data_IF_323289284209
#
_entry.id   IF_323289284209
#
_cell.length_a   1.000
_cell.length_b   1.000
_cell.length_c   1.000
_cell.angle_alpha   90.00
_cell.angle_beta   90.00
_cell.angle_gamma   90.00
#
_symmetry.space_group_name_H-M   'P 1'
#
loop_
_entity.id
_entity.type
_entity.pdbx_description
1 polymer ?
#
# COMPACT_ATOMS: atom_id res chain seq x y z
N UNK A 1 1.00 85.31 -56.71
CA UNK A 1 2.34 85.63 -56.71
C UNK A 1 2.73 84.89 -55.89
N UNK A 2 4.12 84.17 -56.06
CA UNK A 2 4.90 84.52 -56.65
C UNK A 2 5.95 84.03 -54.88
N UNK A 3 6.34 82.82 -54.72
CA UNK A 3 8.00 82.51 -55.13
C UNK A 3 9.01 82.65 -53.92
N UNK A 4 9.71 81.66 -53.15
CA UNK A 4 11.01 81.84 -53.25
C UNK A 4 11.23 82.60 -52.23
N UNK A 5 12.54 81.83 -51.17
CA UNK A 5 13.65 82.41 -50.65
C UNK A 5 14.48 81.31 -50.27
N UNK A 6 14.82 80.30 -50.82
CA UNK A 6 16.08 79.56 -50.36
C UNK A 6 16.95 80.54 -49.59
N UNK A 7 18.16 80.20 -48.58
CA UNK A 7 19.16 79.29 -48.58
C UNK A 7 19.89 79.87 -46.97
N UNK A 8 20.50 78.66 -46.58
CA UNK A 8 21.73 78.32 -46.08
C UNK A 8 22.77 79.77 -45.42
N UNK A 9 22.46 79.35 -43.88
CA UNK A 9 23.95 79.17 -43.63
C UNK A 9 24.09 78.47 -41.85
N UNK A 10 25.35 77.35 -41.97
CA UNK A 10 25.45 77.09 -40.86
C UNK A 10 26.04 78.08 -39.62
N UNK A 11 25.65 77.63 -38.65
CA UNK A 11 26.78 78.31 -37.00
C UNK A 11 25.96 77.40 -35.85
N UNK A 12 26.24 76.49 -35.56
CA UNK A 12 27.21 75.72 -34.48
C UNK A 12 26.92 76.37 -33.26
N UNK A 13 26.54 75.30 -32.37
CA UNK A 13 26.82 75.65 -31.01
C UNK A 13 25.58 76.34 -30.05
N UNK A 14 24.37 75.44 -29.11
CA UNK A 14 24.86 74.93 -28.11
C UNK A 14 23.63 75.17 -27.09
N UNK A 15 23.25 73.84 -26.58
CA UNK A 15 22.57 73.24 -25.42
C UNK A 15 20.90 73.79 -25.62
N UNK A 16 19.97 72.66 -25.46
CA UNK A 16 20.10 71.99 -23.89
C UNK A 16 19.60 70.96 -24.90
N UNK A 17 19.71 70.13 -24.35
CA UNK A 17 18.97 68.43 -24.08
C UNK A 17 18.14 68.41 -22.88
N UNK A 18 16.95 68.44 -23.37
CA UNK A 18 15.55 68.19 -22.42
C UNK A 18 15.41 66.72 -22.81
N UNK A 19 16.08 65.73 -22.13
CA UNK A 19 15.68 64.14 -22.20
C UNK A 19 14.69 64.23 -20.86
N UNK A 20 13.45 63.81 -21.10
CA UNK A 20 12.40 63.32 -20.31
C UNK A 20 12.79 61.95 -19.74
N UNK A 21 13.61 61.61 -18.82
CA UNK A 21 14.06 60.19 -18.12
C UNK A 21 12.83 60.36 -17.33
N UNK A 22 11.61 59.57 -18.12
CA UNK A 22 10.81 58.79 -16.81
C UNK A 22 11.33 57.60 -15.96
N UNK A 23 11.88 57.62 -14.93
CA UNK A 23 12.57 56.84 -14.72
C UNK A 23 11.44 55.30 -14.08
N UNK A 24 11.53 54.32 -14.84
CA UNK A 24 10.81 53.41 -14.12
C UNK A 24 11.07 53.06 -12.46
N UNK A 25 9.52 53.23 -11.84
CA UNK A 25 9.42 52.67 -10.64
C UNK A 25 10.05 51.41 -10.54
N UNK A 26 11.07 50.94 -10.30
CA UNK A 26 11.32 49.78 -9.63
C UNK A 26 10.90 49.62 -8.18
N UNK A 27 9.39 48.68 -8.27
CA UNK A 27 8.91 48.34 -7.25
C UNK A 27 9.37 47.46 -6.87
N UNK A 28 10.01 47.78 -5.98
CA UNK A 28 10.96 46.26 -5.02
C UNK A 28 9.65 45.36 -4.42
N UNK A 29 9.64 44.52 -5.73
CA UNK A 29 8.23 43.22 -5.27
C UNK A 29 9.62 42.70 -4.51
N UNK A 30 9.10 42.38 -3.02
CA UNK A 30 10.01 41.70 -1.79
C UNK A 30 10.27 40.70 -2.28
N UNK A 31 11.32 39.93 -1.57
CA UNK A 31 12.09 38.68 -2.02
C UNK A 31 11.54 37.41 -1.84
N UNK A 32 10.45 37.64 -0.70
CA UNK A 32 9.54 37.32 -0.20
C UNK A 32 8.42 36.73 -0.78
N UNK A 33 7.72 37.43 -1.93
CA UNK A 33 6.72 36.79 -3.00
C UNK A 33 7.28 36.42 -4.23
N UNK A 34 8.85 36.40 -4.19
CA UNK A 34 9.29 35.69 -5.15
C UNK A 34 10.04 34.43 -4.88
N UNK A 35 9.88 33.83 -4.04
CA UNK A 35 10.43 32.76 -3.28
C UNK A 35 9.44 31.89 -2.29
N UNK A 36 9.00 32.88 -2.08
CA UNK A 36 7.13 32.01 -1.54
C UNK A 36 6.26 30.98 -2.58
N UNK A 37 6.03 31.68 -3.59
CA UNK A 37 5.65 30.49 -4.69
C UNK A 37 6.10 29.51 -4.95
N UNK A 38 7.16 29.39 -5.44
CA UNK A 38 8.33 28.26 -5.71
C UNK A 38 8.55 26.85 -4.13
N UNK A 39 8.41 27.37 -2.88
CA UNK A 39 8.29 26.89 -1.90
C UNK A 39 7.56 25.72 -1.73
N UNK A 40 6.18 27.30 -1.64
CA UNK A 40 4.75 26.22 -1.52
C UNK A 40 4.27 25.27 -2.53
N UNK A 41 4.46 25.28 -3.93
CA UNK A 41 4.40 24.75 -5.05
C UNK A 41 5.84 23.23 -4.71
N UNK A 42 6.89 23.60 -4.15
CA UNK A 42 7.42 22.39 -4.13
C UNK A 42 6.75 21.91 -2.82
N UNK A 43 6.30 22.56 -1.87
CA UNK A 43 6.07 21.54 -0.89
C UNK A 43 4.66 20.54 -1.25
N UNK A 44 3.79 21.39 -2.04
CA UNK A 44 2.51 21.12 -2.32
C UNK A 44 3.05 19.02 -3.44
N UNK A 45 4.05 19.56 -4.29
CA UNK A 45 4.53 18.21 -5.05
C UNK A 45 5.18 17.44 -4.38
N UNK A 46 5.94 17.18 -3.21
CA UNK A 46 5.96 16.31 -2.24
C UNK A 46 5.44 15.90 -1.53
N UNK A 47 4.18 16.34 -1.05
CA UNK A 47 2.50 16.27 -0.79
C UNK A 47 2.15 14.49 -1.94
N UNK A 48 2.01 15.95 -2.82
CA UNK A 48 1.17 15.01 -3.85
C UNK A 48 2.10 13.67 -4.25
N UNK A 49 3.43 13.54 -4.28
CA UNK A 49 4.07 12.70 -4.61
C UNK A 49 3.80 11.51 -3.39
N UNK A 50 4.01 11.71 -2.28
CA UNK A 50 3.79 10.48 -0.94
C UNK A 50 2.46 10.18 -1.22
N UNK A 51 1.41 10.93 -1.26
CA UNK A 51 -0.26 10.39 -1.59
C UNK A 51 -0.16 9.68 -2.77
N UNK A 52 0.31 9.84 -4.14
CA UNK A 52 0.73 8.88 -4.88
C UNK A 52 1.25 7.76 -4.88
N UNK A 53 2.09 7.99 -3.96
CA UNK A 53 2.92 6.89 -3.94
C UNK A 53 2.55 5.53 -2.42
N UNK A 54 2.16 6.24 -1.72
CA UNK A 54 1.12 6.08 -0.80
C UNK A 54 -0.09 4.89 -1.15
N UNK A 55 -1.07 5.69 -2.43
CA UNK A 55 -2.17 5.18 -3.15
C UNK A 55 -1.74 3.97 -4.04
N UNK A 56 -0.85 4.01 -5.15
CA UNK A 56 0.15 3.13 -5.57
C UNK A 56 0.73 2.01 -5.10
N UNK A 57 0.69 1.90 -3.52
CA UNK A 57 1.17 1.05 -2.58
C UNK A 57 0.16 0.23 -2.65
N UNK A 58 -1.15 1.11 -1.86
CA UNK A 58 -2.18 -0.04 -1.28
C UNK A 58 -2.68 -1.00 -2.67
N UNK A 59 -3.38 -0.18 -3.89
CA UNK A 59 -3.30 -0.89 -5.05
C UNK A 59 -2.50 -2.07 -5.41
N UNK A 60 -0.89 -1.85 -5.23
CA UNK A 60 0.03 -2.92 -5.49
C UNK A 60 -0.26 -4.06 -4.46
N UNK A 61 -0.46 -3.56 -3.35
CA UNK A 61 -1.07 -4.51 -2.16
C UNK A 61 -1.80 -5.67 -2.60
N UNK A 62 -2.87 -5.33 -2.87
CA UNK A 62 -4.31 -5.63 -3.20
C UNK A 62 -4.01 -6.75 -4.45
N UNK A 63 -3.35 -6.05 -5.57
CA UNK A 63 -3.53 -6.39 -6.66
C UNK A 63 -2.47 -7.61 -6.27
N UNK A 64 -1.24 -7.44 -6.00
CA UNK A 64 -0.23 -8.47 -5.94
C UNK A 64 -1.02 -9.82 -4.72
N UNK A 65 -2.02 -9.34 -4.47
CA UNK A 65 -2.66 -10.56 -3.13
C UNK A 65 -3.43 -11.08 -4.11
N UNK A 66 -4.45 -10.60 -5.12
CA UNK A 66 -5.71 -11.08 -5.95
C UNK A 66 -4.72 -11.98 -7.20
N UNK A 67 -3.21 -11.73 -7.62
CA UNK A 67 -2.64 -12.24 -8.11
C UNK A 67 -1.78 -13.56 -7.82
N UNK A 68 -1.48 -13.51 -6.27
CA UNK A 68 -0.87 -14.58 -6.06
C UNK A 68 -2.39 -15.85 -5.81
N UNK A 69 -3.16 -15.07 -5.07
CA UNK A 69 -4.47 -16.28 -5.43
C UNK A 69 -4.73 -16.79 -6.63
N UNK A 70 -4.49 -16.00 -7.48
CA UNK A 70 -4.96 -16.49 -9.17
C UNK A 70 -3.93 -18.07 -9.53
N UNK A 71 -2.58 -17.74 -9.43
CA UNK A 71 -1.41 -18.21 -9.42
C UNK A 71 -1.62 -19.51 -8.67
N UNK A 72 -2.07 -19.57 -7.59
CA UNK A 72 -2.57 -20.60 -6.77
C UNK A 72 -3.57 -21.34 -7.33
N UNK A 73 -4.71 -20.68 -7.54
CA UNK A 73 -5.57 -21.42 -8.27
C UNK A 73 -5.28 -22.17 -9.33
N UNK A 74 -4.58 -21.38 -10.18
CA UNK A 74 -3.88 -22.08 -11.76
C UNK A 74 -3.23 -23.50 -10.86
N UNK A 75 -2.35 -23.21 -10.50
CA UNK A 75 -1.10 -23.94 -9.76
C UNK A 75 -2.70 -25.60 -9.70
N UNK A 76 -3.06 -25.22 -8.54
CA UNK A 76 -4.26 -26.50 -8.12
C UNK A 76 -5.09 -27.07 -9.28
N UNK A 77 -5.76 -26.10 -10.27
CA UNK A 77 -6.27 -26.53 -11.61
C UNK A 77 -5.60 -27.60 -12.49
N UNK A 78 -4.24 -26.76 -12.59
CA UNK A 78 -3.11 -27.65 -13.36
C UNK A 78 -2.94 -29.47 -12.60
N UNK A 79 -2.62 -29.21 -11.76
CA UNK A 79 -2.26 -30.57 -10.56
C UNK A 79 -3.66 -31.12 -11.01
N UNK A 80 -5.01 -30.71 -10.38
CA UNK A 80 -6.26 -31.29 -10.22
C UNK A 80 -6.11 -32.14 -11.90
N UNK A 81 -6.01 -31.64 -13.03
CA UNK A 81 -6.10 -32.01 -14.28
C UNK A 81 -5.24 -33.13 -14.49
N UNK A 82 -3.97 -33.25 -14.02
CA UNK A 82 -3.19 -33.85 -13.89
C UNK A 82 -3.66 -35.82 -13.77
N UNK A 83 -4.13 -35.60 -12.32
CA UNK A 83 -5.03 -36.26 -11.69
C UNK A 83 -5.69 -36.86 -11.99
N UNK A 84 -6.97 -36.21 -12.81
CA UNK A 84 -8.01 -36.87 -13.52
C UNK A 84 -7.79 -37.11 -14.78
N UNK A 85 -6.43 -36.92 -15.39
CA UNK A 85 -6.28 -38.02 -16.46
C UNK A 85 -5.32 -39.09 -15.87
N UNK A 86 -4.88 -39.10 -14.80
CA UNK A 86 -4.26 -40.59 -14.64
C UNK A 86 -5.31 -41.49 -14.31
N UNK A 87 -6.64 -40.74 -12.91
CA UNK A 87 -7.35 -41.70 -12.94
C UNK A 87 -8.24 -42.29 -13.97
N UNK A 88 -8.43 -41.38 -15.14
CA UNK A 88 -9.64 -42.02 -16.41
C UNK A 88 -8.23 -42.49 -17.12
N UNK A 89 -7.13 -42.55 -17.25
CA UNK A 89 -6.53 -43.71 -17.94
C UNK A 89 -6.39 -44.92 -16.92
N UNK A 90 -6.77 -45.04 -15.83
CA UNK A 90 -6.76 -46.36 -14.83
C UNK A 90 -5.37 -46.20 -14.58
N UNK A 91 -4.73 -45.14 -14.23
CA UNK A 91 -3.29 -45.34 -14.01
C UNK A 91 -2.80 -45.08 -12.83
N UNK A 92 -2.39 -45.77 -11.81
CA UNK A 92 -1.99 -45.31 -10.57
C UNK A 92 -1.32 -44.15 -9.95
N UNK A 93 -2.23 -43.62 -9.28
CA UNK A 93 -1.34 -42.51 -8.69
C UNK A 93 -0.97 -42.45 -7.57
N UNK A 94 0.86 -41.98 -8.19
CA UNK A 94 1.50 -42.43 -6.62
C UNK A 94 1.82 -41.06 -6.00
N UNK A 95 1.60 -40.95 -4.49
CA UNK A 95 0.72 -39.94 -3.68
C UNK A 95 2.51 -39.23 -3.43
N UNK A 96 3.33 -39.70 -2.75
CA UNK A 96 4.65 -39.28 -2.88
C UNK A 96 5.11 -38.52 -4.41
N UNK A 97 4.79 -39.14 -5.34
CA UNK A 97 5.32 -38.24 -6.68
C UNK A 97 4.38 -37.01 -7.01
N UNK A 98 2.95 -37.19 -6.53
CA UNK A 98 1.82 -35.98 -6.36
C UNK A 98 2.69 -34.94 -5.71
N UNK A 99 2.76 -35.38 -4.65
CA UNK A 99 3.70 -34.16 -3.45
C UNK A 99 4.13 -33.66 -4.31
N UNK A 100 5.66 -34.24 -4.84
CA UNK A 100 6.81 -33.56 -5.08
C UNK A 100 6.47 -32.75 -6.25
N UNK A 101 5.59 -33.11 -7.61
CA UNK A 101 5.10 -32.28 -8.35
C UNK A 101 4.74 -31.11 -7.64
N UNK A 102 3.86 -30.77 -6.47
CA UNK A 102 3.04 -29.86 -6.34
C UNK A 102 3.83 -29.42 -5.17
N UNK A 103 4.92 -29.52 -4.63
CA UNK A 103 6.09 -28.83 -4.43
C UNK A 103 6.81 -27.90 -5.24
N UNK A 104 7.44 -28.65 -6.87
CA UNK A 104 7.71 -27.65 -7.46
C UNK A 104 7.15 -26.34 -8.65
N UNK A 105 5.83 -27.31 -8.34
CA UNK A 105 4.67 -26.30 -9.35
C UNK A 105 4.79 -24.91 -8.15
N UNK A 106 5.02 -24.99 -6.58
CA UNK A 106 4.62 -24.30 -5.48
C UNK A 106 5.99 -23.59 -5.88
N UNK A 107 6.75 -23.64 -5.93
CA UNK A 107 8.22 -23.13 -6.20
C UNK A 107 8.18 -22.36 -7.35
N UNK A 108 7.61 -23.16 -8.72
CA UNK A 108 7.87 -22.48 -10.08
C UNK A 108 7.01 -21.32 -9.76
N UNK A 109 5.90 -20.73 -9.08
CA UNK A 109 4.82 -20.38 -9.11
C UNK A 109 5.12 -19.25 -8.31
N UNK A 110 5.69 -19.31 -6.77
CA UNK A 110 6.02 -19.00 -6.14
C UNK A 110 4.94 -18.64 -5.32
N UNK A 111 4.01 -19.51 -4.81
CA UNK A 111 3.03 -19.50 -3.77
C UNK A 111 3.26 -19.67 -2.85
N UNK A 112 3.13 -18.85 -1.97
CA UNK A 112 3.45 -18.49 -0.44
C UNK A 112 2.21 -19.29 0.71
N UNK A 113 1.19 -20.30 0.29
CA UNK A 113 0.22 -21.30 1.03
C UNK A 113 0.55 -22.59 0.09
N UNK A 114 1.08 -23.63 1.60
CA UNK A 114 1.50 -25.10 0.81
C UNK A 114 0.01 -25.86 0.64
N UNK A 115 -0.16 -26.25 -0.84
CA UNK A 115 -0.93 -26.65 -1.60
C UNK A 115 -1.05 -28.24 -0.85
N UNK A 116 -2.41 -28.64 -0.60
CA UNK A 116 -2.47 -29.55 -0.14
C UNK A 116 -2.59 -30.96 -1.02
N UNK A 117 -2.00 -32.14 -0.86
CA UNK A 117 -2.28 -33.72 -1.88
C UNK A 117 -3.77 -33.96 -1.45
N UNK A 118 -4.09 -33.53 -0.13
CA UNK A 118 -5.37 -34.49 -0.15
C UNK A 118 -6.95 -32.94 -1.11
N UNK A 119 -6.52 -32.25 -0.66
CA UNK A 119 -7.33 -31.53 -1.56
C UNK A 119 -7.44 -31.20 -2.97
N UNK A 120 -6.15 -31.49 -3.64
CA UNK A 120 -6.45 -31.89 -4.84
C UNK A 120 -6.99 -32.95 -5.51
N UNK A 121 -6.78 -34.33 -4.74
CA UNK A 121 -7.29 -35.72 -4.80
C UNK A 121 -9.20 -35.46 -4.74
N UNK A 122 -9.06 -35.13 -3.60
CA UNK A 122 -10.61 -34.51 -3.47
C UNK A 122 -11.58 -33.38 -4.26
N UNK A 123 -10.56 -32.51 -4.60
CA UNK A 123 -10.99 -31.84 -6.03
C UNK A 123 -11.22 -32.91 -7.23
N UNK A 124 -10.23 -33.23 -7.40
CA UNK A 124 -10.45 -34.15 -8.79
C UNK A 124 -11.69 -35.02 -8.56
N UNK A 125 -11.65 -36.05 -7.96
CA UNK A 125 -13.05 -36.33 -7.49
C UNK A 125 -14.48 -36.15 -7.77
N UNK A 126 -14.31 -34.93 -6.75
CA UNK A 126 -15.95 -34.08 -6.92
C UNK A 126 -15.98 -33.78 -8.35
N UNK A 127 -15.05 -33.70 -9.62
CA UNK A 127 -15.09 -33.19 -10.99
C UNK A 127 -15.52 -34.26 -11.63
N UNK A 128 -14.38 -35.41 -11.52
CA UNK A 128 -14.86 -36.77 -11.75
C UNK A 128 -16.77 -37.42 -11.46
N UNK A 129 -16.99 -36.85 -10.55
CA UNK A 129 -18.50 -37.47 -9.69
C UNK A 129 -19.00 -36.62 -10.42
N UNK A 130 -19.27 -35.48 -10.46
CA UNK A 130 -19.97 -34.59 -11.20
C UNK A 130 -20.10 -34.25 -12.44
N UNK A 131 -19.01 -34.81 -13.62
CA UNK A 131 -19.14 -34.37 -14.61
C UNK A 131 -20.63 -34.77 -15.56
N UNK A 132 -21.27 -34.08 -16.02
CA UNK A 132 -22.05 -34.79 -16.97
C UNK A 132 -21.78 -35.41 -18.46
N UNK A 133 -20.78 -35.75 -18.74
CA UNK A 133 -20.48 -36.57 -19.77
C UNK A 133 -19.80 -38.00 -19.31
N UNK A 134 -19.85 -38.22 -18.29
CA UNK A 134 -19.64 -39.86 -17.61
C UNK A 134 -21.08 -40.37 -17.29
N UNK A 135 -20.95 -41.76 -17.62
CA UNK A 135 -22.27 -42.63 -17.54
C UNK A 135 -21.78 -42.93 -15.68
N UNK A 136 -23.27 -43.61 -15.01
CA UNK A 136 -23.11 -43.82 -14.28
C UNK A 136 -21.88 -44.99 -13.37
N UNK A 137 -22.05 -45.96 -14.31
CA UNK A 137 -21.13 -46.94 -13.53
C UNK A 137 -19.62 -46.43 -13.38
N UNK A 138 -19.43 -46.00 -15.08
CA UNK A 138 -17.54 -45.26 -14.63
C UNK A 138 -17.30 -44.13 -13.76
N UNK A 139 -18.54 -43.25 -13.05
CA UNK A 139 -18.53 -42.96 -12.19
C UNK A 139 -18.18 -43.66 -10.43
N UNK A 140 -19.09 -44.94 -10.25
CA UNK A 140 -18.89 -45.89 -9.67
C UNK A 140 -17.43 -46.80 -9.49
N UNK A 141 -17.32 -46.67 -11.13
CA UNK A 141 -14.88 -47.40 -11.10
C UNK A 141 -14.33 -46.55 -10.38
N UNK A 142 -14.45 -45.24 -10.70
CA UNK A 142 -13.55 -44.42 -10.24
C UNK A 142 -13.21 -44.30 -8.76
N UNK A 143 -14.60 -44.32 -8.46
CA UNK A 143 -14.97 -43.46 -6.84
C UNK A 143 -14.24 -44.84 -6.26
N UNK A 144 -14.33 -46.17 -6.52
CA UNK A 144 -13.20 -47.19 -6.01
C UNK A 144 -11.97 -46.83 -6.03
N UNK A 145 -11.27 -46.09 -7.22
CA UNK A 145 -9.58 -45.74 -7.23
C UNK A 145 -9.53 -44.68 -6.24
N UNK A 146 -10.67 -44.12 -5.73
CA UNK A 146 -10.33 -42.66 -4.92
C UNK A 146 -10.55 -43.13 -3.39
N UNK A 147 -11.32 -44.13 -3.57
CA UNK A 147 -11.17 -45.15 -1.87
C UNK A 147 -9.73 -45.88 -1.97
N UNK A 148 -9.21 -46.27 -2.66
CA UNK A 148 -7.62 -47.14 -2.69
C UNK A 148 -6.99 -46.38 -2.57
N UNK A 149 -6.74 -44.72 -2.74
CA UNK A 149 -5.85 -43.52 -3.09
C UNK A 149 -6.51 -43.52 -1.56
N UNK A 150 -7.69 -42.79 -1.12
CA UNK A 150 -7.20 -42.31 0.16
C UNK A 150 -6.79 -43.41 1.27
N UNK A 151 -7.07 -44.70 1.21
CA UNK A 151 -6.50 -45.85 2.32
C UNK A 151 -5.05 -45.62 2.37
N UNK A 152 -4.53 -45.75 0.91
CA UNK A 152 -2.83 -45.00 1.12
C UNK A 152 -2.58 -43.81 1.41
N UNK A 153 -3.42 -42.90 1.85
CA UNK A 153 -2.87 -41.76 2.58
C UNK A 153 -2.72 -41.68 3.92
N UNK A 154 -1.55 -42.47 4.77
CA UNK A 154 -1.79 -42.51 5.85
C UNK A 154 -1.54 -40.80 6.39
N UNK A 155 -2.42 -40.90 7.52
CA UNK A 155 -2.69 -39.66 7.91
C UNK A 155 -1.98 -40.06 9.52
N UNK A 156 -0.52 -40.05 9.02
CA UNK A 156 0.72 -39.89 10.12
C UNK A 156 0.69 -38.77 10.83
N UNK A 157 -0.22 -37.57 10.82
CA UNK A 157 0.03 -36.47 10.97
C UNK A 157 -1.16 -35.73 11.95
N UNK A 158 -2.04 -36.66 12.82
CA UNK A 158 -2.61 -36.77 13.83
C UNK A 158 -2.07 -37.49 15.07
N UNK A 159 -1.02 -37.67 15.11
CA UNK A 159 0.07 -38.45 16.21
C UNK A 159 0.18 -37.23 16.53
N UNK A 160 -0.55 -36.37 17.60
CA UNK A 160 0.09 -35.28 18.55
C UNK A 160 0.11 -34.21 18.10
N UNK A 161 -0.34 -33.03 17.86
CA UNK A 161 -0.21 -31.59 18.01
C UNK A 161 0.14 -31.04 19.06
N UNK A 162 1.61 -30.64 19.18
CA UNK A 162 1.94 -30.33 20.46
C UNK A 162 1.85 -28.48 20.48
N UNK A 163 0.96 -27.82 19.88
CA UNK A 163 0.94 -26.40 19.74
C UNK A 163 -0.35 -26.01 20.50
N UNK A 164 -0.67 -24.93 20.69
CA UNK A 164 -1.63 -24.32 21.52
C UNK A 164 -2.96 -25.17 21.25
N UNK A 165 -3.56 -25.59 22.56
CA UNK A 165 -4.65 -26.04 22.54
C UNK A 165 -4.38 -27.54 22.26
N UNK A 166 -3.18 -28.20 21.93
CA UNK A 166 -3.02 -29.62 22.28
C UNK A 166 -4.34 -30.61 22.27
N UNK A 167 -4.37 -30.23 23.46
CA UNK A 167 -5.39 -31.33 24.17
C UNK A 167 -6.96 -31.43 23.24
N UNK A 168 -7.51 -30.33 22.74
CA UNK A 168 -8.57 -30.41 22.18
C UNK A 168 -8.47 -30.68 20.90
N UNK A 169 -7.44 -30.26 20.34
CA UNK A 169 -7.22 -30.54 18.32
C UNK A 169 -6.97 -31.84 18.43
N UNK A 170 -5.71 -32.75 19.67
CA UNK A 170 -5.83 -33.80 19.50
C UNK A 170 -7.03 -34.71 20.08
N UNK A 171 -7.42 -34.70 20.86
CA UNK A 171 -9.44 -34.74 21.15
C UNK A 171 -10.10 -34.85 19.82
N UNK A 172 -10.05 -33.93 18.88
CA UNK A 172 -11.11 -33.70 17.97
C UNK A 172 -10.32 -35.07 16.82
N UNK A 173 -8.99 -35.24 16.40
CA UNK A 173 -8.23 -36.15 16.04
C UNK A 173 -8.94 -37.32 15.69
N UNK A 174 -9.06 -37.67 17.43
CA UNK A 174 -9.12 -38.87 17.91
C UNK A 174 -10.36 -39.03 17.48
N UNK A 175 -11.54 -38.20 17.44
CA UNK A 175 -13.45 -38.09 17.44
C UNK A 175 -13.59 -38.35 16.28
N UNK A 176 -12.76 -37.66 15.23
CA UNK A 176 -12.69 -38.06 13.59
C UNK A 176 -12.15 -39.58 13.37
N UNK A 177 -11.01 -39.89 13.91
CA UNK A 177 -10.75 -41.19 13.49
C UNK A 177 -11.62 -42.10 13.93
N UNK A 178 -12.77 -41.76 15.53
CA UNK A 178 -13.07 -43.20 16.03
C UNK A 178 -14.64 -42.78 15.17
N UNK A 179 -14.88 -41.85 13.89
CA UNK A 179 -16.28 -41.83 13.27
C UNK A 179 -17.56 -41.14 14.06
N UNK A 180 -17.19 -40.26 15.38
CA UNK A 180 -17.54 -39.97 16.54
C UNK A 180 -18.31 -38.88 15.76
N UNK A 181 -18.93 -38.18 14.93
CA UNK A 181 -19.68 -37.14 14.12
C UNK A 181 -19.97 -35.93 15.07
N UNK A 182 -20.64 -36.43 16.51
CA UNK A 182 -21.32 -35.60 17.10
C UNK A 182 -20.38 -35.17 18.28
N UNK A 183 -19.42 -35.71 18.20
CA UNK A 183 -18.18 -35.54 19.38
C UNK A 183 -17.17 -34.47 18.89
N UNK A 184 -17.01 -35.09 17.36
CA UNK A 184 -16.18 -34.19 16.31
C UNK A 184 -16.60 -32.67 16.46
N UNK A 185 -18.29 -32.28 15.98
CA UNK A 185 -18.28 -31.31 16.18
C UNK A 185 -18.49 -30.32 17.33
N UNK A 186 -18.65 -30.76 18.36
CA UNK A 186 -18.31 -30.31 20.09
C UNK A 186 -17.49 -30.15 20.29
N UNK A 187 -16.14 -30.88 19.91
CA UNK A 187 -14.48 -30.31 20.14
C UNK A 187 -14.46 -29.14 18.94
N UNK A 188 -14.90 -29.35 18.04
CA UNK A 188 -14.12 -28.33 17.17
C UNK A 188 -15.21 -27.16 17.30
N UNK A 189 -16.09 -26.81 18.21
CA UNK A 189 -16.21 -25.99 18.10
C UNK A 189 -15.50 -25.09 19.59
N UNK A 190 -15.38 -26.31 20.13
CA UNK A 190 -14.84 -25.33 21.70
C UNK A 190 -13.02 -25.30 20.80
N UNK A 191 -12.55 -25.81 19.87
CA UNK A 191 -11.53 -25.40 19.17
C UNK A 191 -11.68 -24.07 18.93
N UNK A 192 -12.53 -23.56 18.13
CA UNK A 192 -12.72 -22.41 17.66
C UNK A 192 -12.67 -21.35 18.53
N UNK A 193 -13.85 -21.36 19.66
CA UNK A 193 -13.93 -20.40 20.58
C UNK A 193 -13.14 -20.13 21.39
N UNK A 194 -11.88 -21.06 21.77
CA UNK A 194 -10.61 -20.52 22.36
C UNK A 194 -9.52 -20.29 21.12
N UNK A 195 -9.62 -20.52 20.12
CA UNK A 195 -8.47 -19.76 18.84
C UNK A 195 -9.57 -17.95 18.88
N UNK A 196 -10.70 -18.04 18.56
CA UNK A 196 -11.50 -16.86 18.84
C UNK A 196 -10.86 -16.10 19.74
N UNK A 197 -10.79 -16.57 21.03
CA UNK A 197 -10.57 -15.76 22.41
C UNK A 197 -9.16 -15.51 22.40
N UNK A 198 -8.60 -16.70 21.84
CA UNK A 198 -7.07 -16.05 21.56
C UNK A 198 -6.79 -14.76 20.74
N UNK A 199 -7.39 -15.30 19.35
CA UNK A 199 -7.33 -13.51 18.45
C UNK A 199 -7.46 -12.74 19.03
N UNK A 200 -8.38 -12.37 19.91
CA UNK A 200 -8.98 -11.49 20.11
C UNK A 200 -8.20 -10.70 21.34
N UNK A 201 -7.80 -11.72 22.17
CA UNK A 201 -6.72 -11.29 23.17
C UNK A 201 -5.17 -10.92 22.79
N UNK A 202 -5.19 -11.14 21.78
CA UNK A 202 -4.15 -11.04 20.70
C UNK A 202 -4.16 -9.82 20.09
N UNK A 203 -5.35 -9.48 19.65
CA UNK A 203 -5.74 -8.11 18.97
C UNK A 203 -5.47 -6.96 20.18
N UNK A 204 -6.29 -7.24 21.33
CA UNK A 204 -5.76 -6.43 22.14
C UNK A 204 -4.47 -6.14 23.31
N UNK A 205 -3.82 -6.82 22.87
CA UNK A 205 -2.35 -7.25 23.33
C UNK A 205 -1.58 -5.95 22.01
N UNK A 206 -1.69 -6.33 20.86
CA UNK A 206 -1.06 -5.54 19.63
C UNK A 206 -1.72 -4.40 19.53
N UNK A 207 -2.56 -4.05 20.39
CA UNK A 207 -3.17 -2.67 20.36
C UNK A 207 -2.48 -1.70 20.84
N UNK A 208 -1.31 -2.25 21.45
CA UNK A 208 -0.01 -1.13 21.65
C UNK A 208 1.08 -0.99 20.58
N UNK A 209 1.21 -2.08 19.50
CA UNK A 209 2.28 -2.05 18.47
C UNK A 209 2.04 -0.40 17.44
N UNK A 210 3.17 -0.45 17.38
CA UNK A 210 4.12 0.99 16.41
C UNK A 210 2.43 1.49 15.24
N UNK A 211 0.93 0.64 14.86
CA UNK A 211 0.10 1.13 14.31
C UNK A 211 -1.05 2.16 14.75
N UNK A 212 -0.52 1.66 16.05
CA UNK A 212 -1.55 2.43 16.99
C UNK A 212 -0.76 4.27 16.92
N UNK A 213 0.40 4.52 16.49
CA UNK A 213 0.51 5.88 16.36
C UNK A 213 -0.42 6.38 14.80
N UNK A 214 -0.25 5.28 13.90
CA UNK A 214 -1.03 5.26 13.01
C UNK A 214 -2.71 5.87 13.26
N UNK A 215 -3.43 5.07 13.99
CA UNK A 215 -4.62 5.41 14.56
C UNK A 215 -4.11 6.92 15.23
N UNK A 216 -3.69 7.46 15.38
CA UNK A 216 -4.03 8.75 16.39
C UNK A 216 -3.71 9.66 15.12
N UNK A 217 -3.41 9.31 13.63
CA UNK A 217 -3.79 10.17 12.27
C UNK A 217 -5.42 9.86 11.89
N UNK A 218 -6.51 10.01 13.01
CA UNK A 218 -7.80 10.29 12.55
C UNK A 218 -7.90 11.72 12.08
N UNK A 219 -9.32 11.58 11.73
CA UNK A 219 -9.85 13.10 11.02
C UNK A 219 -9.22 14.30 12.06
N UNK A 220 -9.55 14.00 12.93
CA UNK A 220 -9.73 14.85 13.97
C UNK A 220 -8.30 15.86 14.12
N UNK A 221 -7.65 14.50 14.52
CA UNK A 221 -5.99 14.68 14.38
C UNK A 221 -5.35 15.73 13.36
N UNK A 222 -6.12 15.00 12.30
CA UNK A 222 -5.57 15.75 10.94
C UNK A 222 -5.98 17.15 10.85
N UNK A 223 -7.04 17.48 11.29
CA UNK A 223 -7.53 19.06 11.67
C UNK A 223 -6.87 19.28 12.70
N UNK A 224 -6.47 18.92 13.81
CA UNK A 224 -5.59 19.76 14.86
C UNK A 224 -4.26 20.07 14.73
N UNK A 225 -3.64 18.96 14.02
CA UNK A 225 -2.47 19.53 12.75
C UNK A 225 -2.20 20.51 11.64
N UNK A 226 -3.85 20.43 11.17
CA UNK A 226 -3.84 21.26 10.59
C UNK A 226 -3.78 22.86 10.99
N UNK A 227 -4.39 22.66 12.41
CA UNK A 227 -4.65 23.78 12.71
C UNK A 227 -3.73 24.53 13.35
N UNK A 228 -3.14 23.77 14.17
CA UNK A 228 -1.82 23.82 14.92
C UNK A 228 0.04 24.36 13.26
N UNK A 229 -0.52 23.81 12.39
CA UNK A 229 0.27 24.63 11.26
C UNK A 229 -0.34 25.74 10.50
N UNK A 230 -1.64 26.05 11.16
CA UNK A 230 -1.94 27.53 10.66
C UNK A 230 -1.61 28.33 11.75
N UNK A 231 -1.73 28.38 12.71
CA UNK A 231 -0.85 28.96 13.83
C UNK A 231 0.45 29.27 13.56
N UNK A 232 1.24 28.65 13.54
CA UNK A 232 2.37 29.09 12.90
C UNK A 232 2.90 29.13 12.14
N UNK A 233 2.26 29.14 10.59
CA UNK A 233 2.23 29.84 10.06
C UNK A 233 1.73 31.32 9.77
N UNK A 234 1.27 31.70 10.68
CA UNK A 234 0.42 33.17 11.15
C UNK A 234 1.49 33.88 12.05
N UNK A 235 1.95 33.11 13.51
CA UNK A 235 3.00 33.56 13.89
C UNK A 235 4.42 34.01 13.63
N UNK A 236 4.98 33.06 12.31
CA UNK A 236 6.17 33.06 11.40
C UNK A 236 5.97 34.18 10.51
N UNK A 237 5.07 34.45 10.03
CA UNK A 237 4.74 35.74 9.06
C UNK A 237 4.63 36.74 10.06
N UNK A 238 3.84 37.08 11.24
CA UNK A 238 3.75 38.18 12.08
C UNK A 238 5.06 39.06 12.60
N UNK A 239 6.19 37.40 13.26
CA UNK A 239 7.32 37.50 13.56
C UNK A 239 8.66 37.95 12.55
N UNK A 240 8.44 37.89 11.34
CA UNK A 240 9.22 38.36 10.03
C UNK A 240 8.22 40.15 9.88
N UNK A 241 7.16 40.62 9.56
CA UNK A 241 7.06 41.66 9.45
C UNK A 241 7.61 42.25 10.49
N UNK A 242 7.54 41.79 12.36
CA UNK A 242 8.09 43.00 13.34
C UNK A 242 9.41 43.01 13.27
N UNK A 243 10.12 41.44 12.98
CA UNK A 243 11.83 41.75 12.52
C UNK A 243 12.27 43.07 11.22
N UNK A 244 11.33 43.23 10.36
CA UNK A 244 11.55 44.32 9.32
C UNK A 244 10.97 45.37 9.60
N UNK A 245 10.13 45.64 10.51
CA UNK A 245 10.08 47.14 11.23
C UNK A 245 10.78 47.59 12.26
N UNK A 246 11.50 46.66 12.66
CA UNK A 246 13.13 46.73 13.56
C UNK A 246 14.26 46.78 12.84
N UNK A 247 14.18 46.19 11.40
CA UNK A 247 15.37 46.40 10.94
C UNK A 247 15.52 48.05 10.12
N UNK A 248 14.17 48.35 9.97
CA UNK A 248 13.93 50.01 9.10
C UNK A 248 13.83 50.84 9.92
N UNK A 249 13.40 50.97 11.39
CA UNK A 249 13.97 51.50 12.34
C UNK A 249 15.29 51.63 13.00
N UNK A 250 16.32 50.80 13.11
CA UNK A 250 17.90 50.67 12.84
C UNK A 250 18.19 51.49 12.04
N UNK A 251 18.03 51.37 10.78
CA UNK A 251 18.69 52.25 9.52
C UNK A 251 18.46 53.63 9.20
N UNK A 252 17.06 53.81 10.12
CA UNK A 252 16.35 55.39 10.40
C UNK A 252 17.32 55.62 11.25
N UNK A 253 17.52 55.06 12.24
CA UNK A 253 18.59 55.31 13.31
C UNK A 253 20.11 55.54 13.15
N UNK A 254 20.28 55.13 12.27
CA UNK A 254 21.90 54.83 11.61
C UNK A 254 22.31 56.13 10.78
N UNK A 255 21.13 56.25 9.79
CA UNK A 255 21.15 57.66 8.90
C UNK A 255 20.66 59.09 9.60
N UNK A 256 20.09 59.02 10.47
CA UNK A 256 20.13 60.28 11.31
C UNK A 256 21.23 60.50 12.36
N UNK A 257 21.71 59.47 13.05
CA UNK A 257 23.24 59.57 13.69
C UNK A 257 24.21 60.01 13.09
N UNK A 258 24.56 59.10 11.90
CA UNK A 258 25.49 59.79 10.59
C UNK A 258 25.21 61.27 10.29
N UNK A 259 24.19 61.47 10.01
CA UNK A 259 23.49 62.82 9.55
C UNK A 259 24.36 64.30 10.77
N UNK A 260 24.03 63.78 12.09
CA UNK A 260 24.29 64.54 13.08
C UNK A 260 25.67 64.72 13.26
N UNK A 261 26.46 63.49 13.22
CA UNK A 261 27.88 63.44 13.06
C UNK A 261 28.56 64.35 11.88
N UNK A 262 27.72 64.71 11.00
CA UNK A 262 28.34 65.13 9.64
C UNK A 262 28.19 67.07 9.85
N UNK A 263 27.03 67.43 10.56
CA UNK A 263 26.64 68.78 11.26
C UNK A 263 27.55 69.38 12.62
N UNK A 264 28.60 68.30 13.16
CA UNK A 264 29.32 68.96 14.62
C UNK A 264 30.68 68.72 13.41
#
# INVERSE_FOLDING_TARGET
>A
MSSIKDDQHHSINDRVIINNIQQPSERKESLMRKWGIPLVTTFIGIIATIIVAWYQMKIGEEQAFEAAIEREKAVIQNVVKIVEEHVINNNSVDIPRLARLIDLRSKEEKIQNKISVLQIIQKAEFNIINSDYLEFNKKNEYKKIFDNIYSQMNFDGLDGYDGLHANVANELAKSIRGGDSQTAITTLNSLLDLLNKDITEAKERNSYDFLSILKIFDKDFMFMLLGIQFVLMLTLTYLRIVIKRMREKQEFYKYYKSKLDLEM
#
